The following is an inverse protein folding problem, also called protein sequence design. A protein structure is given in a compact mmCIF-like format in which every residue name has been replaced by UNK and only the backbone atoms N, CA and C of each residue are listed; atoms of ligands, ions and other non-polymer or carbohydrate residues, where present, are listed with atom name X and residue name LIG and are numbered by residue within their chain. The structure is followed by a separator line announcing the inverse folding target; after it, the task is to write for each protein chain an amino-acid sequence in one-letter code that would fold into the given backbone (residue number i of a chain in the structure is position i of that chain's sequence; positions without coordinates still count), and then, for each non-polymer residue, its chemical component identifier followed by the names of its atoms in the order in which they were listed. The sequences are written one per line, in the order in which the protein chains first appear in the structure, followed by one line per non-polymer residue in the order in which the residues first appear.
data_IF_211038567557
#
_entry.id   IF_211038567557
#
_cell.length_a   1.000
_cell.length_b   1.000
_cell.length_c   1.000
_cell.angle_alpha   90.00
_cell.angle_beta   90.00
_cell.angle_gamma   90.00
#
_symmetry.space_group_name_H-M   'P 1'
#
loop_
_entity.id
_entity.type
_entity.pdbx_description
1 polymer ?
#
# COMPACT_ATOMS: atom_id res chain seq x y z
N UNK A 1 11.61 -15.22 -12.99
CA UNK A 1 11.54 -16.08 -12.31
C UNK A 1 10.26 -16.18 -12.07
N UNK A 2 9.76 -17.09 -11.19
CA UNK A 2 8.37 -17.00 -10.86
C UNK A 2 7.77 -16.37 -9.43
N UNK A 3 7.62 -15.71 -9.30
CA UNK A 3 7.03 -15.34 -7.75
C UNK A 3 7.03 -16.17 -6.68
N UNK A 4 7.08 -16.15 -5.24
CA UNK A 4 7.05 -16.73 -4.07
C UNK A 4 6.19 -16.05 -3.18
N UNK A 5 5.48 -16.39 -2.20
CA UNK A 5 5.09 -15.61 -1.18
C UNK A 5 5.28 -16.19 0.27
N UNK A 6 5.39 -15.19 1.20
CA UNK A 6 5.70 -15.08 2.64
C UNK A 6 4.49 -15.16 3.45
N UNK A 7 3.68 -15.48 4.31
CA UNK A 7 3.01 -15.27 5.29
C UNK A 7 3.17 -15.16 6.32
N UNK A 8 2.91 -14.42 7.23
CA UNK A 8 3.16 -13.66 8.42
C UNK A 8 2.13 -13.34 9.63
N UNK A 9 1.65 -13.99 10.95
CA UNK A 9 0.55 -13.59 11.60
C UNK A 9 1.21 -11.87 12.58
N UNK A 10 0.64 -11.51 11.90
CA UNK A 10 0.62 -9.79 12.67
C UNK A 10 1.14 -8.71 11.44
N UNK A 11 1.79 -7.73 11.83
CA UNK A 11 2.09 -6.51 11.06
C UNK A 11 3.68 -6.53 10.76
N UNK A 12 4.06 -6.96 9.61
CA UNK A 12 5.26 -7.02 9.42
C UNK A 12 6.11 -6.49 8.26
N UNK A 13 5.96 -5.11 8.55
CA UNK A 13 6.38 -4.37 7.00
C UNK A 13 8.05 -4.83 6.70
N UNK A 14 8.93 -5.12 5.41
CA UNK A 14 9.49 -5.23 4.85
C UNK A 14 10.33 -4.31 5.44
N UNK A 15 10.52 -3.10 5.54
CA UNK A 15 11.27 -2.11 5.37
C UNK A 15 11.29 -1.64 7.38
N UNK A 16 10.59 -2.63 8.11
CA UNK A 16 10.56 -2.09 9.88
C UNK A 16 11.57 -3.27 10.38
N UNK A 17 12.12 -2.83 11.37
CA UNK A 17 12.81 -3.97 12.23
C UNK A 17 12.24 -4.94 13.23
N UNK A 18 10.97 -4.43 13.55
CA UNK A 18 10.03 -4.56 14.44
C UNK A 18 8.40 -4.54 14.28
N UNK A 19 8.47 -6.10 14.05
CA UNK A 19 7.07 -6.48 13.63
C UNK A 19 6.26 -6.71 15.26
N UNK A 20 4.60 -6.65 15.06
CA UNK A 20 3.93 -7.11 15.53
C UNK A 20 3.83 -8.41 15.66
N UNK A 21 3.32 -9.14 16.29
CA UNK A 21 2.64 -10.29 16.14
C UNK A 21 1.13 -10.09 16.60
N UNK A 22 0.31 -9.10 16.10
CA UNK A 22 -1.08 -8.82 16.53
C UNK A 22 -1.74 -9.91 15.78
N UNK A 23 -2.42 -11.18 16.38
CA UNK A 23 -3.27 -12.36 15.74
C UNK A 23 -4.64 -11.36 14.89
N UNK A 24 -4.97 -10.45 15.16
CA UNK A 24 -5.96 -9.43 14.74
C UNK A 24 -5.19 -9.32 13.03
N UNK A 25 -4.15 -9.31 12.69
CA UNK A 25 -3.91 -8.83 11.48
C UNK A 25 -2.65 -9.80 10.65
N UNK A 26 -2.74 -9.50 9.38
CA UNK A 26 -2.13 -10.74 8.33
C UNK A 26 -1.10 -9.90 7.64
N UNK A 27 -0.10 -10.21 7.76
CA UNK A 27 0.88 -9.74 6.31
C UNK A 27 1.51 -11.16 5.07
N UNK A 28 0.99 -10.05 4.17
CA UNK A 28 1.61 -11.47 2.79
C UNK A 28 2.66 -11.19 2.04
N UNK A 29 3.57 -11.26 1.70
CA UNK A 29 4.64 -10.37 1.18
C UNK A 29 4.77 -11.46 -0.23
N UNK A 30 4.57 -11.02 -0.95
CA UNK A 30 4.74 -11.37 -2.66
C UNK A 30 6.36 -10.68 -2.93
N UNK A 31 7.05 -12.06 -3.26
CA UNK A 31 8.80 -11.63 -3.72
C UNK A 31 8.63 -11.92 -5.25
N UNK A 32 9.61 -11.31 -5.97
CA UNK A 32 10.50 -11.64 -7.04
C UNK A 32 11.71 -10.82 -7.21
N UNK A 33 12.56 -11.61 -8.01
CA UNK A 33 14.00 -11.24 -8.16
C UNK A 33 14.00 -10.11 -8.55
N UNK A 34 13.27 -9.33 -9.40
CA UNK A 34 13.02 -7.75 -9.59
C UNK A 34 11.84 -6.97 -9.39
N UNK A 35 11.95 -5.85 -9.10
CA UNK A 35 10.78 -5.18 -8.91
C UNK A 35 9.27 -5.19 -9.74
N UNK A 36 10.02 -5.36 -11.19
CA UNK A 36 8.65 -5.75 -12.45
C UNK A 36 7.80 -7.07 -12.34
N UNK A 37 8.72 -8.21 -11.77
CA UNK A 37 8.48 -9.47 -11.73
C UNK A 37 7.50 -9.28 -10.49
N UNK A 38 7.85 -8.90 -9.03
CA UNK A 38 6.91 -8.11 -8.09
C UNK A 38 5.87 -7.42 -8.49
N UNK A 39 5.75 -6.04 -9.36
CA UNK A 39 4.67 -5.78 -10.10
C UNK A 39 3.76 -6.34 -10.58
N UNK A 40 4.44 -7.05 -11.62
CA UNK A 40 3.16 -7.85 -12.56
C UNK A 40 2.38 -9.21 -11.50
N UNK A 41 3.11 -9.62 -10.19
CA UNK A 41 2.19 -10.20 -9.90
C UNK A 41 1.52 -9.94 -8.45
N UNK A 42 1.81 -8.49 -8.14
CA UNK A 42 0.59 -7.86 -7.24
C UNK A 42 -0.16 -7.35 -8.60
N UNK A 43 -0.33 -7.30 -9.65
CA UNK A 43 -1.08 -6.90 -10.82
C UNK A 43 -2.37 -7.52 -11.02
N UNK A 44 -1.92 -9.00 -10.86
CA UNK A 44 -2.44 -10.27 -11.00
C UNK A 44 -3.24 -10.24 -9.88
N UNK A 45 -2.99 -10.34 -8.45
CA UNK A 45 -3.23 -10.63 -7.48
C UNK A 45 -4.19 -9.38 -7.33
N UNK A 46 -4.19 -8.40 -7.31
CA UNK A 46 -5.25 -7.18 -7.12
C UNK A 46 -6.30 -7.09 -8.12
N UNK A 47 -5.87 -7.83 -9.20
CA UNK A 47 -7.53 -7.96 -10.38
C UNK A 47 -8.10 -9.22 -9.75
N UNK A 48 -7.76 -10.16 -9.00
CA UNK A 48 -8.37 -11.25 -8.41
C UNK A 48 -9.04 -10.39 -7.11
N UNK A 49 -8.68 -9.54 -6.62
CA UNK A 49 -8.80 -9.29 -5.55
C UNK A 49 -10.34 -8.04 -5.43
N UNK A 50 -10.36 -7.96 -6.52
CA UNK A 50 -11.37 -6.49 -6.93
C UNK A 50 -13.06 -7.10 -6.77
N UNK A 51 -13.11 -8.47 -6.46
CA UNK A 51 -14.74 -9.10 -6.52
C UNK A 51 -14.96 -8.43 -5.05
N UNK A 52 -13.98 -8.51 -3.94
CA UNK A 52 -14.60 -7.97 -3.06
C UNK A 52 -13.90 -6.63 -2.23
N UNK A 53 -12.66 -6.02 -3.29
CA UNK A 53 -12.51 -4.37 -3.26
C UNK A 53 -12.21 -4.01 -4.24
N UNK A 54 -13.43 -3.32 -4.91
CA UNK A 54 -13.44 -3.04 -6.38
C UNK A 54 -12.06 -1.23 -6.82
N UNK A 55 -12.04 -0.69 -5.63
CA UNK A 55 -11.59 0.57 -5.43
C UNK A 55 -9.95 0.69 -5.35
N UNK A 56 -9.66 0.99 -6.11
CA UNK A 56 -7.83 1.46 -5.87
C UNK A 56 -7.82 2.63 -5.15
N UNK A 57 -7.22 3.07 -4.22
CA UNK A 57 -6.82 4.47 -3.67
C UNK A 57 -5.61 4.40 -3.36
N UNK A 58 -5.06 5.65 -3.49
CA UNK A 58 -3.27 5.99 -2.70
C UNK A 58 -3.46 7.08 -1.86
N UNK A 59 -3.31 7.44 -0.93
CA UNK A 59 -3.12 8.28 0.35
C UNK A 59 -1.41 8.23 0.02
N UNK A 60 -1.38 9.44 0.50
CA UNK A 60 0.28 10.57 0.36
C UNK A 60 0.26 11.55 1.06
N UNK A 61 1.37 11.77 2.25
CA UNK A 61 1.90 12.95 2.61
C UNK A 61 3.07 13.77 2.65
N UNK A 62 3.22 14.81 3.18
CA UNK A 62 4.62 15.13 2.87
C UNK A 62 5.24 15.21 4.01
N UNK A 63 6.70 15.35 4.32
CA UNK A 63 6.96 14.84 5.26
C UNK A 63 7.10 16.02 6.81
N UNK A 64 7.08 17.24 5.38
CA UNK A 64 7.17 18.49 6.05
C UNK A 64 6.14 19.88 5.37
N UNK A 65 5.73 20.83 6.42
CA UNK A 65 5.06 22.00 5.26
C UNK A 65 5.78 22.48 4.21
N UNK A 66 4.91 23.26 3.45
CA UNK A 66 5.63 24.00 2.21
C UNK A 66 6.79 25.45 3.54
N UNK A 67 7.95 25.60 2.68
CA UNK A 67 8.64 26.59 3.21
C UNK A 67 8.31 28.07 2.82
N UNK A 68 7.41 28.03 1.86
CA UNK A 68 6.79 29.23 1.65
C UNK A 68 5.55 29.10 0.46
N UNK A 69 4.78 30.21 0.11
CA UNK A 69 3.21 29.94 -0.72
C UNK A 69 3.78 30.12 -2.05
N UNK A 70 4.75 30.40 -2.16
CA UNK A 70 4.93 30.17 -4.59
C UNK A 70 5.33 28.19 -4.06
N UNK A 71 5.82 27.49 -3.71
CA UNK A 71 5.84 26.40 -3.49
C UNK A 71 4.87 25.51 -3.38
N UNK A 72 3.73 26.14 -2.48
CA UNK A 72 2.19 25.72 -2.01
C UNK A 72 1.33 25.83 -3.28
N UNK A 73 1.26 27.15 -3.69
CA UNK A 73 0.69 27.05 -5.07
C UNK A 73 0.83 26.80 -5.95
N UNK A 74 2.34 26.60 -6.54
CA UNK A 74 2.33 25.67 -7.25
C UNK A 74 2.75 24.27 -7.29
N UNK A 75 2.61 23.59 -6.40
CA UNK A 75 2.49 22.58 -6.33
C UNK A 75 0.77 22.10 -6.05
N UNK A 76 -0.02 22.73 -5.54
CA UNK A 76 -1.43 23.08 -5.50
C UNK A 76 -2.06 22.63 -7.32
N UNK A 77 -1.18 23.63 -7.98
CA UNK A 77 -1.72 24.16 -9.13
C UNK A 77 -1.28 22.69 -10.29
N UNK A 78 0.49 22.01 -10.26
CA UNK A 78 -0.05 21.14 -10.17
C UNK A 78 -0.36 19.79 -9.83
N UNK A 79 -1.01 19.73 -8.88
CA UNK A 79 -2.46 18.74 -8.41
C UNK A 79 -3.21 18.38 -9.36
N UNK A 80 -3.99 20.08 -8.95
CA UNK A 80 -5.40 20.24 -10.04
C UNK A 80 -5.37 19.62 -11.16
N UNK A 81 -4.39 20.33 -11.69
CA UNK A 81 -3.89 19.86 -13.22
C UNK A 81 -3.77 18.44 -13.89
N UNK A 82 -3.29 17.66 -12.69
CA UNK A 82 -3.36 16.17 -12.54
C UNK A 82 -4.42 15.32 -12.41
N UNK A 83 -5.28 16.22 -10.91
CA UNK A 83 -6.38 15.41 -10.59
C UNK A 83 -7.16 15.00 -11.70
N UNK A 84 -8.34 13.38 -10.73
CA UNK A 84 -9.38 13.39 -11.24
C UNK A 84 -10.75 13.83 -10.58
N UNK A 85 -11.90 14.25 -10.91
CA UNK A 85 -12.60 14.67 -10.00
C UNK A 85 -13.02 13.95 -8.91
N UNK A 86 -13.03 14.36 -7.45
CA UNK A 86 -12.84 13.21 -6.45
C UNK A 86 -12.13 13.50 -5.22
N UNK A 87 -10.24 13.46 -6.20
CA UNK A 87 -9.42 13.61 -5.60
C UNK A 87 -9.37 15.00 -4.78
N UNK A 88 -8.61 14.23 -3.55
CA UNK A 88 -8.30 15.53 -1.87
C UNK A 88 -6.70 15.76 -2.32
N UNK A 89 -6.84 17.09 -2.23
CA UNK A 89 -5.21 17.31 -2.16
C UNK A 89 -5.51 18.61 -0.78
N UNK A 90 -5.18 18.25 0.44
CA UNK A 90 -5.57 19.70 1.70
C UNK A 90 -4.35 19.64 2.70
N UNK A 91 -4.46 20.95 2.93
CA UNK A 91 -3.39 20.96 4.49
C UNK A 91 -4.46 20.60 5.48
N UNK A 92 -3.15 19.55 6.30
CA UNK A 92 -3.82 19.40 7.98
C UNK A 92 -3.83 21.06 8.88
N UNK A 93 -4.65 21.48 9.34
CA UNK A 93 -4.51 22.57 10.33
C UNK A 93 -3.75 22.54 11.32
N UNK A 94 -3.49 21.28 12.04
CA UNK A 94 -2.74 21.11 13.37
C UNK A 94 -1.52 20.86 13.10
N UNK A 95 -0.94 19.84 11.97
CA UNK A 95 0.31 20.10 11.80
C UNK A 95 0.77 20.70 10.46
N UNK A 96 -0.29 21.32 9.88
CA UNK A 96 0.21 22.62 8.09
C UNK A 96 1.09 21.73 7.00
N UNK A 97 0.91 20.09 7.23
CA UNK A 97 1.05 19.33 6.05
C UNK A 97 0.49 19.03 5.61
N UNK A 98 0.60 18.88 4.34
CA UNK A 98 -0.55 18.37 3.27
C UNK A 98 -0.51 17.12 3.07
N UNK A 99 -1.43 16.64 2.73
CA UNK A 99 -1.41 14.94 2.31
C UNK A 99 -3.04 15.41 1.42
N UNK A 100 -2.73 13.74 0.68
CA UNK A 100 -3.98 13.73 -0.65
C UNK A 100 -4.00 12.07 -0.91
N UNK A 101 -5.53 12.35 -1.04
CA UNK A 101 -6.09 10.78 -1.68
C UNK A 101 -6.41 10.91 -3.31
N UNK A 102 -6.04 10.08 -3.57
CA UNK A 102 -6.04 9.83 -4.95
C UNK A 102 -6.86 8.58 -5.33
N UNK A 103 -7.20 8.07 -6.35
CA UNK A 103 -8.17 7.45 -7.08
C UNK A 103 -6.99 6.88 -8.18
N UNK A 104 -6.76 5.58 -8.09
CA UNK A 104 -6.21 5.23 -9.28
C UNK A 104 -7.14 4.14 -10.25
N UNK A 105 -6.39 4.12 -11.14
CA UNK A 105 -7.23 3.16 -12.09
C UNK A 105 -7.55 2.10 -11.48
N UNK A 106 -8.85 1.47 -11.46
CA UNK A 106 -8.93 0.41 -11.14
C UNK A 106 -8.94 -0.59 -12.03
N UNK A 107 -8.45 -0.91 -12.93
CA UNK A 107 -6.83 -2.04 -13.08
C UNK A 107 -5.27 -1.78 -13.12
N UNK A 108 -5.15 -2.76 -12.43
CA UNK A 108 -3.96 -2.52 -11.16
C UNK A 108 -2.86 -2.76 -12.79
N UNK A 109 -3.07 -3.00 -13.85
CA UNK A 109 -2.02 -3.05 -15.06
C UNK A 109 -1.74 -1.93 -15.62
N UNK A 110 -3.06 -0.80 -15.57
CA UNK A 110 -2.82 0.43 -15.42
C UNK A 110 -2.11 1.55 -14.92
N UNK A 111 -1.77 1.34 -13.71
CA UNK A 111 -1.11 1.75 -12.45
C UNK A 111 0.34 1.95 -12.71
N UNK A 112 1.15 3.18 -13.14
CA UNK A 112 2.51 3.28 -12.82
C UNK A 112 2.75 3.03 -12.21
N UNK A 113 4.08 2.12 -11.99
CA UNK A 113 4.58 1.98 -10.98
C UNK A 113 5.28 2.33 -9.82
N UNK A 114 5.86 3.96 -10.53
CA UNK A 114 6.59 4.56 -9.92
C UNK A 114 5.67 5.65 -9.04
N UNK A 115 4.44 5.29 -9.13
CA UNK A 115 4.00 6.40 -8.36
C UNK A 115 3.87 5.17 -6.56
N UNK A 116 4.12 4.24 -7.03
CA UNK A 116 3.84 3.72 -5.41
C UNK A 116 5.41 3.27 -4.73
N UNK A 117 6.38 3.66 -5.10
CA UNK A 117 7.71 3.25 -4.60
C UNK A 117 7.89 4.37 -3.32
N UNK A 118 7.37 5.08 -3.04
CA UNK A 118 7.27 5.61 -1.58
C UNK A 118 6.70 5.48 -0.64
N UNK A 119 7.40 4.46 0.58
CA UNK A 119 6.49 3.32 1.11
C UNK A 119 6.58 4.10 2.34
N UNK A 120 7.59 5.17 2.37
CA UNK A 120 7.52 5.83 4.38
C UNK A 120 6.26 7.19 3.97
N UNK A 121 5.75 7.68 3.05
CA UNK A 121 4.79 8.75 2.75
C UNK A 121 3.83 8.77 1.93
N UNK A 122 3.36 6.91 1.84
CA UNK A 122 2.27 6.38 0.74
C UNK A 122 1.83 4.93 0.92
N UNK A 123 0.67 5.16 1.45
CA UNK A 123 0.02 3.79 0.82
C UNK A 123 -0.76 3.20 0.13
N UNK A 124 -0.84 2.34 -0.25
CA UNK A 124 -2.40 2.29 -1.56
C UNK A 124 -3.29 1.13 -0.75
N UNK A 125 -4.75 1.54 -0.59
CA UNK A 125 -5.24 0.66 -0.35
C UNK A 125 -6.79 0.10 -1.22
N UNK A 126 -7.01 -0.73 -1.12
CA UNK A 126 -8.23 -1.45 -2.13
C UNK A 126 -9.36 -1.56 -1.39
N UNK A 127 -10.58 -0.91 -1.39
CA UNK A 127 -11.67 -0.34 -0.40
C UNK A 127 -12.63 -1.45 -0.95
N UNK A 128 -13.45 -1.84 -0.23
CA UNK A 128 -14.97 -2.48 -0.16
C UNK A 128 -15.94 -1.83 -0.77
N UNK A 129 -15.98 -0.78 0.14
CA UNK A 129 -17.49 0.21 -0.64
C UNK A 129 -16.73 1.49 -1.44
N UNK A 130 -17.39 2.42 -1.46
CA UNK A 130 -17.23 3.56 -2.31
C UNK A 130 -16.92 4.75 -0.97
N UNK A 131 -16.16 4.50 0.02
CA UNK A 131 -15.75 5.16 1.42
C UNK A 131 -15.73 6.32 0.31
N UNK A 132 -16.11 7.35 1.37
CA UNK A 132 -15.88 9.21 1.17
C UNK A 132 -14.46 8.77 1.21
N UNK A 133 -13.58 9.56 -0.04
CA UNK A 133 -12.16 9.68 0.00
C UNK A 133 -11.96 10.90 0.74
N UNK A 134 -13.22 11.83 1.62
CA UNK A 134 -12.96 12.42 3.14
C UNK A 134 -12.86 12.06 3.78
N UNK A 135 -13.77 10.62 4.24
CA UNK A 135 -13.11 10.27 5.55
C UNK A 135 -11.64 9.33 5.72
N UNK A 136 -11.43 9.10 5.02
CA UNK A 136 -10.16 8.28 4.86
C UNK A 136 -9.14 9.39 4.74
N UNK A 137 -9.24 10.67 4.23
CA UNK A 137 -7.94 11.38 4.18
C UNK A 137 -8.44 12.11 5.67
N UNK A 138 -9.63 12.27 6.43
CA UNK A 138 -9.80 12.89 7.34
C UNK A 138 -8.86 12.05 8.63
N UNK A 139 -9.10 10.70 8.52
CA UNK A 139 -8.40 9.79 9.41
C UNK A 139 -7.00 9.49 8.83
N UNK A 140 -6.62 9.66 8.02
CA UNK A 140 -5.07 9.38 7.64
C UNK A 140 -4.01 10.06 7.87
N UNK A 141 -5.17 12.05 7.53
CA UNK A 141 -3.72 13.35 7.98
C UNK A 141 -3.65 13.86 9.21
N UNK A 142 -3.43 12.17 10.39
CA UNK A 142 -2.91 12.77 11.29
C UNK A 142 -1.76 11.90 11.40
N UNK A 143 -1.62 11.14 10.40
CA UNK A 143 -0.24 10.71 9.92
C UNK A 143 0.92 11.63 9.81
N UNK A 144 1.82 11.73 9.41
CA UNK A 144 2.92 12.75 8.84
C UNK A 144 3.62 11.71 8.58
N UNK A 145 4.02 10.12 8.28
CA UNK A 145 4.75 9.40 7.63
C UNK A 145 4.20 7.60 8.16
N UNK A 146 4.68 6.74 7.77
CA UNK A 146 4.44 5.91 7.92
C UNK A 146 5.42 4.74 8.44
N UNK A 147 6.05 5.17 9.73
CA UNK A 147 7.25 4.35 10.26
C UNK A 147 6.93 3.35 11.06
N UNK A 148 5.47 3.09 12.28
CA UNK A 148 5.65 2.31 12.91
C UNK A 148 4.26 1.52 12.50
N UNK A 149 4.16 0.07 13.32
CA UNK A 149 3.48 -1.00 12.73
C UNK A 149 2.16 -0.11 13.40
N UNK A 150 1.86 0.50 14.31
CA UNK A 150 0.75 1.15 14.91
C UNK A 150 0.22 2.09 13.82
N UNK A 151 0.63 2.83 12.73
CA UNK A 151 0.21 3.28 12.02
C UNK A 151 -0.89 2.38 10.92
N UNK A 152 -0.32 1.04 10.62
CA UNK A 152 -1.19 0.65 9.95
C UNK A 152 -2.15 -0.01 10.86
N UNK A 153 -2.62 0.40 12.19
CA UNK A 153 -3.72 -0.12 12.73
C UNK A 153 -4.66 0.83 12.34
N UNK A 154 -3.98 2.78 12.49
CA UNK A 154 -4.92 3.60 11.70
C UNK A 154 -5.31 3.52 10.69
N UNK A 155 -4.51 3.20 9.29
CA UNK A 155 -4.75 2.91 8.53
C UNK A 155 -5.94 1.75 8.27
N UNK A 156 -6.06 0.65 8.63
CA UNK A 156 -7.02 -0.39 8.92
C UNK A 156 -7.90 -0.14 10.00
N UNK A 157 -8.11 0.93 10.18
CA UNK A 157 -9.37 0.58 11.29
C UNK A 157 -10.57 0.51 11.37
N UNK A 158 -11.10 0.09 9.59
CA UNK A 158 -12.04 0.03 9.32
C UNK A 158 -12.62 -1.20 9.12
N UNK A 159 -11.83 -1.83 9.23
CA UNK A 159 -11.79 -3.57 8.91
C UNK A 159 -11.94 -4.12 7.98
N UNK A 160 -12.05 -3.16 6.71
CA UNK A 160 -12.59 -3.35 5.47
C UNK A 160 -11.79 -3.27 4.31
N UNK A 161 -10.91 -2.73 4.73
CA UNK A 161 -9.44 -2.02 3.90
C UNK A 161 -8.61 -3.33 3.76
N UNK A 162 -7.76 -3.04 2.68
CA UNK A 162 -6.22 -3.69 2.46
C UNK A 162 -5.38 -3.33 2.01
N UNK A 163 -4.06 -3.26 2.98
CA UNK A 163 -3.36 -2.03 2.68
C UNK A 163 -1.79 -2.77 1.54
N UNK A 164 -1.42 -2.23 0.70
CA UNK A 164 -0.35 -2.29 0.36
C UNK A 164 1.23 -1.55 0.27
N UNK A 165 2.21 -1.75 0.55
CA UNK A 165 2.95 -1.32 0.01
C UNK A 165 4.35 -2.26 -1.06
N UNK A 166 4.91 -1.08 -1.44
CA UNK A 166 5.65 -2.04 -2.95
C UNK A 166 7.71 -1.57 -1.95
N UNK A 167 8.27 -2.37 -2.33
CA UNK A 167 10.04 -1.82 -2.70
C UNK A 167 10.65 -2.36 -3.87
N UNK A 168 11.33 -1.46 -4.36
CA UNK A 168 12.51 -1.59 -5.21
C UNK A 168 13.36 -2.19 -4.30
N UNK A 169 14.18 -3.06 -4.04
CA UNK A 169 15.38 -3.64 -3.60
C UNK A 169 16.40 -3.65 -5.08
N UNK A 170 17.56 -3.41 -4.64
CA UNK A 170 18.54 -3.71 -5.68
C UNK A 170 18.26 -5.08 -6.56
N UNK A 171 18.40 -5.74 -5.34
CA UNK A 171 18.44 -7.07 -5.63
C UNK A 171 16.96 -7.89 -5.76
N UNK A 172 16.02 -7.53 -5.42
CA UNK A 172 14.52 -8.17 -5.76
C UNK A 172 13.34 -6.88 -5.44
N UNK A 173 12.24 -7.45 -5.72
CA UNK A 173 11.07 -6.30 -5.93
C UNK A 173 10.04 -7.29 -4.51
N UNK A 174 9.67 -6.16 -3.92
CA UNK A 174 8.64 -6.89 -2.85
C UNK A 174 7.38 -5.92 -3.14
N UNK A 175 6.21 -6.65 -2.96
CA UNK A 175 4.84 -6.23 -3.11
C UNK A 175 4.34 -6.85 -1.82
N UNK A 176 3.78 -5.87 -0.47
CA UNK A 176 3.48 -6.17 0.90
C UNK A 176 1.98 -5.83 1.26
N UNK A 177 1.30 -6.71 1.00
CA UNK A 177 -0.51 -6.69 1.89
C UNK A 177 -0.49 -6.56 3.08
N UNK A 178 -1.04 -6.08 3.69
CA UNK A 178 -1.02 -5.88 5.42
C UNK A 178 -2.75 -5.69 5.50
N UNK A 179 -3.57 -6.52 6.27
CA UNK A 179 -5.07 -6.44 6.40
C UNK A 179 -5.37 -7.44 7.25
N UNK A 180 -6.22 -6.66 8.04
CA UNK A 180 -7.52 -8.07 9.30
C UNK A 180 -7.44 -9.74 8.74
N UNK A 181 -6.41 -10.49 9.98
CA UNK A 181 -6.57 -11.87 9.63
C UNK A 181 -8.00 -12.26 9.37
N UNK A 182 -9.32 -11.85 9.69
CA UNK A 182 -10.92 -12.47 9.23
C UNK A 182 -10.48 -12.31 7.47
N UNK A 183 -10.00 -11.77 6.70
CA UNK A 183 -9.51 -11.91 5.61
C UNK A 183 -9.03 -12.60 4.82
N UNK A 184 -7.90 -13.53 5.51
CA UNK A 184 -7.77 -14.44 5.65
C UNK A 184 -7.63 -15.71 4.44
N UNK A 185 -8.97 -16.39 4.72
CA UNK A 185 -9.76 -17.19 3.93
C UNK A 185 -10.03 -16.60 2.71
N UNK A 186 -10.25 -15.60 2.12
CA UNK A 186 -10.28 -14.97 0.91
C UNK A 186 -9.02 -14.93 0.33
N UNK A 187 -7.88 -14.60 0.95
CA UNK A 187 -6.41 -14.57 0.22
C UNK A 187 -6.38 -15.42 -0.03
N UNK A 188 -6.26 -16.88 0.92
CA UNK A 188 -5.97 -18.22 0.57
C UNK A 188 -5.94 -18.88 -0.81
N UNK A 189 -7.41 -18.31 -1.18
CA UNK A 189 -8.28 -18.74 -2.61
C UNK A 189 -7.39 -18.09 -3.44
N UNK A 190 -7.21 -16.66 -3.55
CA UNK A 190 -6.51 -15.92 -4.31
C UNK A 190 -5.09 -16.95 -4.63
N UNK A 191 -4.37 -16.67 -3.73
CA UNK A 191 -2.98 -17.41 -3.30
C UNK A 191 -2.57 -18.74 -4.20
N UNK A 192 -3.87 -19.85 -3.72
CA UNK A 192 -3.93 -20.98 -4.42
C UNK A 192 -4.32 -20.72 -5.57
N UNK A 193 -5.06 -19.54 -6.54
CA UNK A 193 -5.71 -19.67 -7.71
C UNK A 193 -4.26 -18.98 -8.39
N UNK A 194 -3.39 -18.55 -7.94
CA UNK A 194 -1.94 -18.01 -8.71
C UNK A 194 -1.44 -19.30 -8.87
N UNK A 195 -1.12 -20.01 -7.69
CA UNK A 195 -0.41 -20.89 -8.00
C UNK A 195 1.15 -20.63 -7.56
N UNK A 196 1.08 -20.04 -6.38
CA UNK A 196 2.50 -19.42 -6.04
C UNK A 196 2.75 -19.94 -5.19
N UNK A 197 4.18 -20.18 -4.84
CA UNK A 197 5.09 -20.95 -3.53
C UNK A 197 5.05 -19.77 -2.48
N UNK A 198 4.57 -20.97 -1.50
CA UNK A 198 4.84 -20.30 -0.05
C UNK A 198 6.32 -20.57 0.31
N UNK A 199 6.91 -19.65 0.69
CA UNK A 199 8.13 -19.64 1.55
C UNK A 199 8.37 -19.38 2.89
N UNK A 200 8.86 -20.03 3.85
CA UNK A 200 9.39 -18.95 4.85
C UNK A 200 10.61 -17.74 5.10
N UNK A 201 10.69 -17.07 5.82
CA UNK A 201 11.20 -16.32 5.98
C UNK A 201 12.55 -16.43 5.64
N UNK A 202 13.29 -17.53 6.60
CA UNK A 202 14.71 -17.87 5.93
C UNK A 202 14.88 -18.45 4.88
N UNK A 203 14.41 -18.82 3.83
CA UNK A 203 14.22 -18.95 2.41
C UNK A 203 14.25 -17.87 1.47
N UNK A 204 13.54 -16.58 2.33
CA UNK A 204 14.45 -15.39 1.44
C UNK A 204 15.22 -15.13 0.28
N UNK A 205 16.78 -15.72 1.63
CA UNK A 205 18.03 -15.26 0.77
C UNK A 205 18.33 -16.16 -0.36
N UNK A 206 18.00 -17.56 -0.21
CA UNK A 206 17.98 -18.59 -1.11
C UNK A 206 17.45 -18.26 -2.52
N UNK A 207 16.25 -17.94 -2.64
CA UNK A 207 15.21 -17.20 -3.33
C UNK A 207 15.93 -16.24 -4.30
N UNK A 208 16.37 -15.02 -3.87
CA UNK A 208 16.88 -13.80 -4.14
C UNK A 208 18.30 -14.18 -5.03
N UNK A 209 18.99 -15.51 -4.42
CA UNK A 209 20.56 -15.70 -4.88
C UNK A 209 20.15 -16.89 -5.74
N UNK A 210 19.18 -17.38 -6.02
CA UNK A 210 18.91 -18.57 -7.44
C UNK A 210 19.14 -18.12 -8.89
#
# INVERSE_FOLDING_TARGET
MKSVFIREIGIHPWDQLHPTHDENYITITLLNQDYSGAWNTWCEFSSLLKSKWPSIVQWNTKLLPYYNKTQEYLSQKNFYKNSKPGDILRKNDSTNIYSQVINLDCDPFRIDPNRMACYRTSVTLMLNTNDSLEHLWRNLSKLTDISKTDDFKLILSDERSISFRFYDAETHGVAQLICHSEHLPFLNKILQKMNLEEIQQEGVYAYIHR
#
